data_IF_549684500561
#
_entry.id   IF_549684500561
#
_cell.length_a   1.000
_cell.length_b   1.000
_cell.length_c   1.000
_cell.angle_alpha   90.00
_cell.angle_beta   90.00
_cell.angle_gamma   90.00
#
_symmetry.space_group_name_H-M   'P 1'
#
loop_
_entity.id
_entity.type
_entity.pdbx_description
1 polymer ?
#
# COMPACT_ATOMS: atom_id res chain seq x y z
N UNK A 1 -32.69 -9.33 -19.05
CA UNK A 1 -31.01 -8.95 -19.04
C UNK A 1 -30.10 -9.53 -18.15
N UNK A 2 -29.67 -10.29 -18.48
CA UNK A 2 -29.48 -11.24 -16.91
C UNK A 2 -28.01 -10.29 -15.91
N UNK A 3 -27.26 -9.43 -15.33
CA UNK A 3 -26.76 -9.12 -14.83
C UNK A 3 -25.48 -9.63 -15.56
N UNK A 4 -24.29 -8.98 -16.22
CA UNK A 4 -22.65 -9.46 -16.14
C UNK A 4 -22.13 -9.77 -15.13
N UNK A 5 -22.38 -9.37 -14.10
CA UNK A 5 -21.98 -9.30 -12.47
C UNK A 5 -21.19 -10.46 -12.00
N UNK A 6 -21.59 -11.64 -12.28
CA UNK A 6 -20.74 -13.19 -12.31
C UNK A 6 -19.94 -13.67 -13.58
N UNK A 7 -19.88 -12.85 -14.14
CA UNK A 7 -18.56 -12.73 -15.46
C UNK A 7 -16.85 -12.97 -15.01
N UNK A 8 -16.93 -12.14 -13.93
CA UNK A 8 -15.39 -11.93 -13.03
C UNK A 8 -14.91 -13.21 -12.68
N UNK A 9 -16.76 -14.01 -11.65
CA UNK A 9 -16.31 -15.16 -10.93
C UNK A 9 -16.24 -16.66 -11.92
N UNK A 10 -16.17 -16.71 -13.08
CA UNK A 10 -16.35 -17.85 -14.03
C UNK A 10 -15.36 -17.88 -14.70
N UNK A 11 -14.41 -16.47 -15.10
CA UNK A 11 -13.34 -16.61 -16.11
C UNK A 11 -12.25 -17.33 -15.10
N UNK A 12 -11.13 -18.03 -15.59
CA UNK A 12 -9.88 -18.17 -14.57
C UNK A 12 -8.81 -17.04 -14.90
N UNK A 13 -8.44 -16.82 -13.32
CA UNK A 13 -7.57 -15.92 -13.53
C UNK A 13 -5.85 -16.07 -14.33
N UNK A 14 -5.79 -14.97 -15.19
CA UNK A 14 -4.77 -15.58 -16.29
C UNK A 14 -3.70 -14.86 -15.72
N UNK A 15 -2.72 -15.14 -14.81
CA UNK A 15 -1.20 -14.75 -14.34
C UNK A 15 -0.07 -14.85 -15.87
N UNK A 16 0.43 -13.33 -16.23
CA UNK A 16 1.64 -13.62 -17.04
C UNK A 16 2.94 -13.49 -17.03
N UNK A 17 4.01 -14.20 -16.99
CA UNK A 17 5.19 -13.94 -16.56
C UNK A 17 6.08 -13.40 -17.53
N UNK A 18 6.34 -12.42 -17.32
CA UNK A 18 7.55 -11.77 -18.74
C UNK A 18 8.86 -12.50 -18.13
N UNK A 19 9.75 -12.76 -19.34
CA UNK A 19 10.50 -13.46 -19.53
C UNK A 19 11.97 -12.48 -19.07
N UNK A 20 12.14 -11.32 -18.97
CA UNK A 20 12.40 -10.42 -17.85
C UNK A 20 12.47 -10.28 -16.48
N UNK A 21 11.69 -10.58 -16.06
CA UNK A 21 10.64 -10.59 -14.59
C UNK A 21 11.56 -10.04 -13.88
N UNK A 22 10.70 -8.88 -13.51
CA UNK A 22 10.78 -7.46 -12.28
C UNK A 22 10.44 -8.23 -11.43
N UNK A 23 11.27 -8.73 -10.49
CA UNK A 23 10.47 -9.20 -9.00
C UNK A 23 10.53 -8.06 -8.36
N UNK A 24 10.55 -6.78 -8.63
CA UNK A 24 10.08 -5.72 -7.42
C UNK A 24 9.15 -5.27 -8.18
N UNK A 25 8.51 -5.42 -9.39
CA UNK A 25 7.11 -5.15 -9.97
C UNK A 25 6.44 -6.42 -9.59
N UNK A 26 7.01 -8.06 -9.70
CA UNK A 26 6.07 -9.14 -9.27
C UNK A 26 5.24 -8.68 -7.43
N UNK A 27 6.54 -8.33 -6.57
CA UNK A 27 6.29 -8.22 -5.23
C UNK A 27 5.39 -6.81 -5.38
N UNK A 28 5.22 -6.26 -5.52
CA UNK A 28 4.47 -4.80 -5.86
C UNK A 28 3.44 -5.23 -5.91
N UNK A 29 2.74 -6.36 -7.29
CA UNK A 29 1.47 -6.46 -7.41
C UNK A 29 1.08 -7.30 -6.81
N UNK A 30 1.81 -8.20 -5.88
CA UNK A 30 1.40 -9.08 -5.02
C UNK A 30 0.91 -8.48 -4.08
N UNK A 31 1.75 -7.48 -3.52
CA UNK A 31 1.37 -6.88 -2.20
C UNK A 31 -0.46 -5.64 -2.39
N UNK A 32 -0.71 -5.78 -3.98
CA UNK A 32 -1.74 -4.88 -4.26
C UNK A 32 -2.68 -5.70 -4.41
N UNK A 33 -2.16 -7.28 -4.69
CA UNK A 33 -3.38 -8.12 -4.79
C UNK A 33 -3.88 -8.83 -3.61
N UNK A 34 -3.31 -8.46 -2.23
CA UNK A 34 -3.35 -8.67 -1.27
C UNK A 34 -5.05 -8.66 -0.73
N UNK A 35 -5.67 -9.04 -0.79
CA UNK A 35 -7.30 -8.45 -0.28
C UNK A 35 -7.83 -8.27 1.50
N UNK A 36 -6.90 -8.18 1.77
CA UNK A 36 -6.24 -8.03 3.20
C UNK A 36 -7.54 -6.31 3.29
N UNK A 37 -8.46 -6.32 4.00
CA UNK A 37 -9.21 -5.44 4.10
C UNK A 37 -9.09 -4.09 4.67
N UNK A 38 -7.69 -4.22 5.52
CA UNK A 38 -7.21 -2.76 6.10
C UNK A 38 -6.48 -2.35 5.36
N UNK A 39 -5.39 -3.35 4.15
CA UNK A 39 -5.19 -2.85 3.40
C UNK A 39 -5.79 -1.64 2.32
N UNK A 40 -6.78 -2.34 1.98
CA UNK A 40 -7.88 -1.46 0.40
C UNK A 40 -8.30 -0.37 1.33
N UNK A 41 -8.80 -0.54 2.79
CA UNK A 41 -9.25 0.68 3.50
C UNK A 41 -8.07 1.88 3.67
N UNK A 42 -6.82 1.28 3.83
CA UNK A 42 -5.61 2.35 4.11
C UNK A 42 -5.51 3.19 2.44
N UNK A 43 -5.58 2.14 1.42
CA UNK A 43 -5.05 2.78 0.21
C UNK A 43 -6.41 3.78 -0.51
N UNK A 44 -7.84 3.14 -0.34
CA UNK A 44 -8.69 3.93 -0.55
C UNK A 44 -9.34 5.08 0.34
N UNK A 45 -8.04 5.63 1.46
CA UNK A 45 -8.35 6.54 2.48
C UNK A 45 -9.84 6.47 3.02
N UNK A 46 -10.34 5.90 3.18
CA UNK A 46 -11.71 5.61 3.71
C UNK A 46 -12.09 6.52 5.02
N UNK A 47 -13.21 6.80 5.00
CA UNK A 47 -13.47 7.46 6.73
C UNK A 47 -13.84 6.57 7.39
N UNK A 48 -13.41 6.45 8.66
CA UNK A 48 -12.97 5.46 9.81
C UNK A 48 -15.02 5.49 10.26
N UNK A 49 -15.97 6.41 10.35
CA UNK A 49 -17.54 6.12 10.61
C UNK A 49 -18.12 5.56 9.22
N UNK A 50 -17.48 6.16 8.13
CA UNK A 50 -18.54 5.59 6.73
C UNK A 50 -16.99 5.15 6.15
N UNK A 51 -16.77 3.95 5.56
CA UNK A 51 -15.89 2.93 4.53
C UNK A 51 -16.56 3.22 3.28
N UNK A 52 -17.95 3.72 2.55
CA UNK A 52 -18.45 4.56 1.39
C UNK A 52 -17.23 5.08 0.99
N UNK A 53 -17.33 6.29 1.89
CA UNK A 53 -16.87 7.69 1.67
C UNK A 53 -15.60 7.60 1.67
N UNK A 54 -14.51 8.68 0.95
CA UNK A 54 -13.15 8.97 1.25
C UNK A 54 -12.88 10.03 2.74
N UNK A 55 -11.84 9.82 3.33
CA UNK A 55 -11.88 10.89 4.26
C UNK A 55 -11.86 12.08 3.86
N UNK A 56 -12.54 13.01 5.25
CA UNK A 56 -12.25 14.38 4.53
C UNK A 56 -11.35 15.06 5.87
N UNK A 57 -10.56 14.45 6.37
CA UNK A 57 -9.22 14.94 7.34
C UNK A 57 -9.89 15.88 8.24
N UNK A 58 -11.02 15.29 8.57
CA UNK A 58 -11.53 15.97 9.90
C UNK A 58 -11.02 15.90 11.10
N UNK A 59 -10.79 14.45 11.35
CA UNK A 59 -10.01 14.11 12.71
C UNK A 59 -11.02 13.68 13.84
N UNK A 60 -12.45 13.80 13.45
CA UNK A 60 -13.36 13.38 14.31
C UNK A 60 -12.77 12.32 15.06
N UNK A 61 -12.67 11.06 14.44
CA UNK A 61 -12.10 9.72 14.73
C UNK A 61 -10.92 9.57 15.99
N UNK A 62 -10.37 10.54 16.40
CA UNK A 62 -8.71 10.87 17.01
C UNK A 62 -9.21 10.40 18.37
N UNK A 63 -10.46 11.36 19.10
CA UNK A 63 -10.93 11.03 20.04
C UNK A 63 -11.17 9.89 20.71
N UNK A 64 -11.74 8.82 19.82
CA UNK A 64 -11.85 7.78 20.04
C UNK A 64 -10.65 6.54 19.62
N UNK A 65 -9.48 6.87 18.89
CA UNK A 65 -8.68 6.30 18.84
C UNK A 65 -6.93 6.52 19.86
N UNK A 66 -7.32 7.82 20.18
CA UNK A 66 -6.48 7.68 21.29
C UNK A 66 -7.01 7.28 22.98
N UNK A 67 -8.08 7.08 22.90
CA UNK A 67 -8.91 6.14 24.27
C UNK A 67 -8.00 4.79 24.03
N UNK A 68 -7.63 4.05 23.11
CA UNK A 68 -6.80 2.98 22.73
C UNK A 68 -5.60 2.46 23.57
N UNK A 69 -5.13 1.43 23.90
CA UNK A 69 -3.82 1.27 23.78
C UNK A 69 -3.38 1.11 22.81
N UNK A 70 -1.67 1.21 22.62
CA UNK A 70 -1.31 0.70 21.28
C UNK A 70 -1.38 -0.63 21.04
N UNK A 71 -1.63 -1.66 21.97
CA UNK A 71 -1.64 -3.07 21.20
C UNK A 71 -3.30 -2.75 20.83
N UNK A 72 -4.45 -2.38 20.88
CA UNK A 72 -5.47 -2.37 20.32
C UNK A 72 -6.02 -1.40 19.38
N UNK A 73 -4.86 -0.72 18.81
CA UNK A 73 -4.95 0.05 17.45
C UNK A 73 -4.49 -1.23 16.53
N UNK A 74 -5.70 -0.84 15.72
CA UNK A 74 -4.95 -1.57 14.19
C UNK A 74 -4.08 -0.74 13.07
N UNK A 75 -3.92 -1.18 12.30
CA UNK A 75 -2.94 -0.66 10.93
C UNK A 75 -3.79 0.69 10.37
N UNK A 76 -4.93 0.50 10.00
CA UNK A 76 -5.96 1.59 9.92
C UNK A 76 -5.72 2.98 10.82
N UNK A 77 -6.40 2.51 11.97
CA UNK A 77 -6.08 3.48 13.14
C UNK A 77 -4.87 3.93 12.97
N UNK A 78 -3.98 3.58 13.44
CA UNK A 78 -2.70 3.95 13.76
C UNK A 78 -1.91 5.03 12.65
N UNK A 79 -2.19 4.53 11.22
CA UNK A 79 -2.07 5.53 9.63
C UNK A 79 -2.98 6.66 10.55
N UNK A 80 -4.40 6.64 10.64
CA UNK A 80 -5.38 7.89 10.78
C UNK A 80 -4.49 9.18 12.28
N UNK A 81 -4.25 7.84 12.47
CA UNK A 81 -3.15 8.94 14.15
C UNK A 81 -1.82 9.83 13.42
N UNK A 82 -1.46 9.20 12.81
CA UNK A 82 -0.05 9.39 12.18
C UNK A 82 -0.62 10.39 10.99
N UNK A 83 -1.50 10.45 10.24
CA UNK A 83 -2.20 11.46 9.45
C UNK A 83 -2.57 13.04 10.63
N UNK A 84 -3.09 12.76 11.94
CA UNK A 84 -3.62 13.86 12.58
C UNK A 84 -2.25 14.06 13.10
N UNK A 85 -0.93 13.56 13.44
CA UNK A 85 0.27 14.15 13.77
C UNK A 85 0.94 14.55 12.79
N UNK A 86 0.79 14.20 11.58
CA UNK A 86 1.59 15.37 10.65
C UNK A 86 0.73 16.40 9.99
N UNK A 87 -0.59 16.59 10.37
CA UNK A 87 -1.51 17.84 10.07
C UNK A 87 -0.65 18.38 11.11
N UNK A 88 -0.64 18.09 13.08
CA UNK A 88 -0.23 19.04 13.81
C UNK A 88 1.39 19.57 13.72
N UNK A 89 2.14 19.49 12.45
CA UNK A 89 3.24 19.92 12.33
C UNK A 89 2.70 21.09 11.74
N UNK A 90 2.11 21.89 11.81
CA UNK A 90 1.66 23.20 11.65
C UNK A 90 2.49 24.01 10.08
N UNK A 91 2.75 23.06 8.98
CA UNK A 91 3.23 23.94 7.61
C UNK A 91 2.07 24.85 6.96
N UNK A 92 1.07 25.66 8.05
CA UNK A 92 0.85 27.00 8.05
C UNK A 92 1.72 28.47 8.25
N UNK A 93 2.81 28.04 9.10
CA UNK A 93 3.53 29.12 9.46
C UNK A 93 4.07 29.36 8.27
N UNK A 94 4.68 28.06 7.55
CA UNK A 94 6.24 27.63 6.70
C UNK A 94 5.43 28.39 5.51
N UNK A 95 3.99 28.03 5.53
CA UNK A 95 3.58 28.60 3.76
C UNK A 95 3.46 30.13 3.61
N UNK A 96 3.35 30.56 5.10
CA UNK A 96 2.34 32.33 4.92
C UNK A 96 4.24 32.77 5.10
N UNK A 97 5.47 32.26 5.76
CA UNK A 97 6.66 32.90 5.27
C UNK A 97 6.92 32.93 3.60
N UNK A 98 7.15 31.27 3.01
CA UNK A 98 7.36 31.40 1.41
C UNK A 98 6.14 32.67 0.92
N UNK A 99 4.84 32.32 0.92
CA UNK A 99 4.10 33.36 0.22
C UNK A 99 4.36 34.78 0.34
N UNK A 100 5.26 35.24 1.63
CA UNK A 100 5.59 36.62 1.79
C UNK A 100 6.69 36.25 0.71
N UNK A 101 7.76 35.81 0.75
CA UNK A 101 9.21 35.99 -0.03
C UNK A 101 8.17 35.58 -1.35
N UNK A 102 7.10 35.10 -1.74
CA UNK A 102 6.99 34.67 -3.34
C UNK A 102 5.97 36.23 -3.81
N UNK A 103 5.28 36.60 -3.07
CA UNK A 103 4.62 37.65 -3.43
C UNK A 103 5.77 39.01 -3.59
N UNK A 104 6.77 39.30 -2.53
CA UNK A 104 7.92 40.23 -2.71
C UNK A 104 8.74 40.00 -3.81
N UNK A 105 9.10 38.73 -4.66
CA UNK A 105 9.23 38.49 -5.89
C UNK A 105 8.69 38.55 -7.09
N UNK A 106 7.75 39.23 -6.97
CA UNK A 106 6.43 38.79 -7.93
C UNK A 106 5.24 38.42 -8.45
N UNK A 107 5.23 37.05 -7.18
CA UNK A 107 4.40 35.92 -7.48
C UNK A 107 2.52 36.34 -7.18
N UNK A 108 1.70 36.28 -8.12
CA UNK A 108 0.06 36.94 -7.66
C UNK A 108 -0.41 35.69 -7.04
N UNK A 109 0.08 34.61 -7.43
CA UNK A 109 -0.72 33.07 -6.51
C UNK A 109 -0.77 32.90 -5.19
N UNK A 110 -1.13 31.72 -4.30
CA UNK A 110 -1.20 31.54 -3.25
C UNK A 110 0.23 29.99 -3.60
N UNK A 111 0.75 29.46 -2.53
CA UNK A 111 1.48 28.53 -2.38
C UNK A 111 1.13 27.79 -0.97
N UNK A 112 0.26 26.42 -1.58
CA UNK A 112 -0.20 25.68 -0.37
C UNK A 112 0.34 24.19 -0.10
N UNK A 113 1.12 24.38 0.87
CA UNK A 113 1.30 22.94 1.11
C UNK A 113 0.23 21.68 1.92
N UNK A 114 0.26 20.65 1.35
CA UNK A 114 -0.74 19.76 1.87
C UNK A 114 0.85 18.06 2.18
N UNK A 115 0.69 17.75 3.39
CA UNK A 115 0.68 16.73 3.33
C UNK A 115 -0.26 14.84 3.30
N UNK A 116 0.22 14.36 2.34
CA UNK A 116 -0.23 13.26 2.21
C UNK A 116 0.61 11.83 1.93
N UNK A 117 0.15 11.14 2.86
CA UNK A 117 0.81 9.48 3.37
C UNK A 117 0.37 8.93 1.96
N UNK A 118 1.70 7.98 1.25
CA UNK A 118 1.75 7.29 0.08
C UNK A 118 1.91 6.21 0.92
N UNK A 119 0.96 5.33 0.73
CA UNK A 119 0.90 3.68 1.54
C UNK A 119 1.78 3.09 0.71
N UNK A 120 1.40 2.95 -0.83
CA UNK A 120 3.05 2.33 -1.57
C UNK A 120 4.37 2.43 -1.43
N UNK A 121 4.71 3.98 -1.33
CA UNK A 121 5.64 4.10 -0.88
C UNK A 121 6.55 3.48 0.95
N UNK A 122 5.38 3.49 2.04
CA UNK A 122 5.63 3.18 3.14
C UNK A 122 6.08 1.34 3.28
N UNK A 123 5.27 1.04 2.84
CA UNK A 123 5.45 -0.58 2.53
C UNK A 123 6.06 -1.36 1.71
N UNK A 124 7.66 -0.91 2.08
CA UNK A 124 8.00 -1.75 1.49
C UNK A 124 8.47 -3.10 2.23
N UNK A 125 8.41 -3.87 1.04
CA UNK A 125 8.77 -5.49 1.34
C UNK A 125 10.26 -6.12 0.61
N UNK A 126 11.11 -6.25 1.80
CA UNK A 126 12.20 -6.35 1.34
C UNK A 126 12.51 -8.48 1.69
N UNK A 127 12.74 -8.75 0.61
CA UNK A 127 12.76 -10.42 0.46
C UNK A 127 14.03 -10.95 0.41
N UNK A 128 14.69 -11.64 1.56
CA UNK A 128 15.80 -12.79 1.81
C UNK A 128 15.77 -13.83 2.02
N UNK A 129 16.58 -14.23 1.65
CA UNK A 129 16.93 -16.03 1.63
C UNK A 129 17.90 -16.46 2.57
N UNK A 130 17.68 -16.42 3.19
CA UNK A 130 18.58 -17.71 4.94
C UNK A 130 19.42 -18.89 4.32
N UNK A 131 20.35 -19.02 4.45
CA UNK A 131 21.24 -20.15 4.15
C UNK A 131 21.16 -20.56 5.53
N UNK A 132 20.55 -21.86 6.26
CA UNK A 132 20.61 -22.09 7.88
C UNK A 132 22.29 -22.79 7.89
N UNK A 133 22.63 -23.84 6.60
CA UNK A 133 24.16 -24.17 6.34
C UNK A 133 25.23 -23.80 6.84
N UNK A 134 25.25 -21.92 6.33
CA UNK A 134 26.03 -21.40 6.44
C UNK A 134 25.67 -20.02 7.15
N UNK A 135 24.54 -20.26 7.57
CA UNK A 135 24.29 -19.04 8.46
C UNK A 135 24.51 -17.68 7.60
N UNK A 136 24.17 -17.46 6.20
CA UNK A 136 24.02 -16.53 5.42
C UNK A 136 22.93 -15.67 4.68
N UNK A 137 22.37 -14.73 5.23
CA UNK A 137 21.19 -13.81 4.42
C UNK A 137 21.75 -13.59 3.14
N UNK A 138 20.76 -13.20 2.21
CA UNK A 138 21.20 -12.67 0.91
C UNK A 138 19.86 -11.92 0.21
N UNK A 139 19.88 -10.87 -0.29
CA UNK A 139 18.56 -10.68 -0.95
C UNK A 139 18.13 -10.78 -1.99
N UNK A 140 16.63 -11.46 -2.08
CA UNK A 140 16.72 -12.39 -3.06
C UNK A 140 17.01 -11.68 -4.93
N UNK A 141 16.88 -10.68 -4.80
CA UNK A 141 17.01 -10.01 -5.97
C UNK A 141 18.64 -9.80 -6.59
N UNK A 142 19.30 -10.57 -5.24
CA UNK A 142 21.00 -10.53 -6.06
C UNK A 142 21.33 -12.15 -6.08
N UNK A 143 20.41 -12.71 -6.55
CA UNK A 143 20.16 -14.20 -6.58
C UNK A 143 20.50 -14.78 -7.80
N UNK A 144 21.30 -15.49 -8.77
CA UNK A 144 20.54 -16.04 -9.87
C UNK A 144 19.56 -16.43 -10.57
N UNK A 145 19.11 -16.40 -11.71
CA UNK A 145 17.83 -16.01 -12.39
C UNK A 145 17.65 -17.04 -12.04
N UNK A 146 17.59 -18.72 -12.21
CA UNK A 146 17.07 -19.71 -11.68
C UNK A 146 16.17 -19.41 -10.16
N UNK A 147 17.19 -19.28 -9.68
CA UNK A 147 16.81 -19.25 -7.96
C UNK A 147 15.55 -18.36 -8.05
N UNK A 148 15.63 -17.35 -8.51
CA UNK A 148 14.47 -16.24 -8.55
C UNK A 148 13.77 -16.56 -9.25
N UNK A 149 13.70 -17.28 -10.26
CA UNK A 149 12.59 -18.02 -11.01
C UNK A 149 11.77 -18.76 -9.92
N UNK A 150 12.46 -19.59 -9.60
CA UNK A 150 11.79 -20.80 -8.33
C UNK A 150 10.89 -19.90 -7.51
N UNK A 151 11.85 -18.58 -6.91
CA UNK A 151 11.02 -18.16 -5.76
C UNK A 151 9.60 -17.44 -6.52
N UNK A 152 9.56 -17.11 -7.71
CA UNK A 152 8.25 -16.55 -8.06
C UNK A 152 7.44 -17.33 -8.67
N UNK A 153 7.88 -18.58 -8.87
CA UNK A 153 6.85 -19.56 -9.48
C UNK A 153 5.98 -20.36 -7.37
N UNK A 154 6.65 -20.23 -6.44
CA UNK A 154 6.36 -20.22 -5.24
C UNK A 154 5.74 -19.29 -4.61
N UNK A 155 5.66 -17.73 -5.01
CA UNK A 155 4.56 -17.11 -4.58
C UNK A 155 3.36 -17.04 -5.36
N UNK A 156 3.61 -17.25 -6.78
CA UNK A 156 2.12 -17.31 -7.52
C UNK A 156 1.96 -18.83 -7.40
N UNK A 157 2.21 -19.71 -6.74
CA UNK A 157 1.68 -21.31 -6.73
C UNK A 157 0.96 -20.65 -4.99
N UNK A 158 1.50 -20.43 -4.36
CA UNK A 158 1.09 -19.97 -2.79
C UNK A 158 -0.03 -18.60 -2.60
N UNK A 159 -0.49 -17.97 -3.62
CA UNK A 159 -1.34 -17.02 -3.84
C UNK A 159 -2.68 -17.70 -4.69
N UNK A 160 -2.44 -18.54 -5.51
CA UNK A 160 -3.45 -19.15 -6.85
C UNK A 160 -4.16 -20.74 -5.90
N UNK A 161 -3.40 -20.60 -4.72
CA UNK A 161 -3.31 -21.60 -3.78
C UNK A 161 -4.62 -21.49 -2.69
N UNK A 162 -4.42 -20.00 -2.35
CA UNK A 162 -5.41 -19.44 -1.23
C UNK A 162 -6.51 -19.29 -1.77
N UNK A 163 -6.36 -18.00 -2.88
CA UNK A 163 -8.01 -18.12 -3.60
C UNK A 163 -8.94 -19.27 -4.19
N UNK A 164 -8.78 -20.57 -3.90
CA UNK A 164 -9.05 -21.67 -4.67
C UNK A 164 -10.55 -21.82 -5.03
N UNK A 165 -11.21 -21.41 -5.66
CA UNK A 165 -12.56 -21.47 -6.60
C UNK A 165 -12.45 -21.15 -7.71
N UNK A 166 -11.51 -20.22 -8.08
CA UNK A 166 -11.30 -19.61 -10.10
C UNK A 166 -10.31 -20.68 -10.17
N UNK A 167 -10.28 -21.30 -11.25
CA UNK A 167 -8.86 -21.99 -11.51
C UNK A 167 -8.03 -20.80 -12.43
N UNK A 168 -6.67 -20.97 -11.88
CA UNK A 168 -5.64 -20.30 -12.50
C UNK A 168 -5.05 -20.72 -13.24
N UNK A 169 -4.66 -19.36 -14.86
CA UNK A 169 -3.71 -20.05 -15.33
C UNK A 169 -2.68 -19.52 -15.41
N UNK A 170 -1.31 -19.92 -15.57
CA UNK A 170 0.03 -19.21 -15.35
C UNK A 170 0.62 -19.80 -16.85
N UNK A 171 0.81 -18.82 -17.46
CA UNK A 171 1.45 -18.34 -18.72
C UNK A 171 3.16 -17.69 -18.92
#
# INVERSE_FOLDING_TARGET
HKNNSCIPQVFPKIYYLDAERDLNQLQGDLLMLQEDELLKRMRADTCMFNQAKKCGHCFSCIGLIEKKTPAELDAFETAKLLDYKLYQLNLDEFARKVNRNYKKNGGQDEILYSMNRDVERMLKVTTEIHNPAQNLTRPVAKMGKGMRSIYMLSLLETYTGTESRIPSILM
#
